data_IF_191181324845
#
_entry.id   IF_191181324845
#
_cell.length_a   1.000
_cell.length_b   1.000
_cell.length_c   1.000
_cell.angle_alpha   90.00
_cell.angle_beta   90.00
_cell.angle_gamma   90.00
#
_symmetry.space_group_name_H-M   'P 1'
#
loop_
_entity.id
_entity.type
_entity.pdbx_description
1 polymer ?
#
# COMPACT_ATOMS: atom_id res chain seq x y z
N UNK A 1 20.92 22.88 22.91
CA UNK A 1 20.35 22.99 22.14
C UNK A 1 20.03 21.55 22.17
N UNK A 2 18.68 20.98 21.72
CA UNK A 2 17.52 22.57 21.02
C UNK A 2 16.15 21.37 21.54
N UNK A 3 15.36 21.25 22.62
CA UNK A 3 14.15 21.07 22.82
C UNK A 3 12.96 21.22 21.78
N UNK A 4 12.73 20.56 20.90
CA UNK A 4 11.29 21.07 20.46
C UNK A 4 10.35 20.65 21.26
N UNK A 5 9.19 21.62 21.91
CA UNK A 5 8.19 21.82 21.93
C UNK A 5 6.77 21.85 20.95
N UNK A 6 6.20 21.00 20.52
CA UNK A 6 5.09 21.63 19.62
C UNK A 6 4.11 21.87 20.74
N UNK A 7 3.32 22.91 21.00
CA UNK A 7 1.85 23.05 21.68
C UNK A 7 0.64 23.35 20.37
N UNK A 8 -0.08 22.63 20.59
CA UNK A 8 -1.55 23.01 19.98
C UNK A 8 -1.87 23.73 20.83
N UNK A 9 -2.06 24.86 20.24
CA UNK A 9 -3.64 25.84 20.82
C UNK A 9 -4.89 25.30 20.92
N UNK A 10 -5.70 24.76 21.35
CA UNK A 10 -6.96 24.11 20.80
C UNK A 10 -7.99 25.04 21.28
N UNK A 11 -9.07 25.76 20.74
CA UNK A 11 -10.02 26.20 21.19
C UNK A 11 -10.30 26.70 19.88
N UNK A 12 -11.91 25.96 19.37
CA UNK A 12 -13.01 26.58 18.99
C UNK A 12 -14.08 25.81 18.99
N UNK A 13 -14.96 25.19 19.93
CA UNK A 13 -16.73 24.76 20.00
C UNK A 13 -17.19 24.61 18.86
N UNK A 14 -17.55 23.96 17.91
CA UNK A 14 -17.71 23.42 16.46
C UNK A 14 -17.21 22.47 15.76
N UNK A 15 -16.80 21.33 16.71
CA UNK A 15 -15.90 20.31 15.53
C UNK A 15 -17.16 19.20 15.23
N UNK A 16 -17.52 19.75 14.04
CA UNK A 16 -18.23 18.42 13.51
C UNK A 16 -17.17 17.54 13.34
N UNK A 17 -18.05 16.53 13.09
CA UNK A 17 -16.95 15.00 12.94
C UNK A 17 -16.38 14.52 11.30
N UNK A 18 -14.90 14.83 11.56
CA UNK A 18 -14.56 14.98 10.08
C UNK A 18 -14.41 13.24 10.31
N UNK A 19 -14.82 12.47 9.41
CA UNK A 19 -14.60 11.66 9.23
C UNK A 19 -12.95 11.25 8.76
N UNK A 20 -12.37 11.38 9.85
CA UNK A 20 -10.51 11.07 9.77
C UNK A 20 -11.01 9.22 9.52
N UNK A 21 -10.28 9.33 8.13
CA UNK A 21 -10.45 8.00 7.73
C UNK A 21 -8.92 7.57 8.17
N UNK A 22 -9.25 6.33 9.49
CA UNK A 22 -8.03 5.93 9.57
C UNK A 22 -7.62 4.89 9.00
N UNK A 23 -5.87 4.84 8.72
CA UNK A 23 -5.06 4.55 7.53
C UNK A 23 -4.87 3.46 8.58
N UNK A 24 -5.37 2.29 8.91
CA UNK A 24 -5.10 0.79 9.17
C UNK A 24 -3.35 0.57 9.07
N UNK A 25 -2.25 0.26 9.37
CA UNK A 25 -1.09 -0.16 8.87
C UNK A 25 -0.77 -1.19 9.80
N UNK A 26 -0.13 -1.88 9.29
CA UNK A 26 0.14 -3.86 9.44
C UNK A 26 1.56 -3.87 8.51
N UNK A 27 2.56 -3.79 9.49
CA UNK A 27 3.62 -4.78 9.73
C UNK A 27 4.66 -5.89 10.01
N UNK A 28 4.99 -6.78 9.44
CA UNK A 28 5.43 -8.12 9.49
C UNK A 28 6.82 -8.45 9.55
N UNK A 29 7.66 -8.87 10.39
CA UNK A 29 9.06 -9.17 10.05
C UNK A 29 8.87 -10.96 10.17
N UNK A 30 10.03 -11.81 9.51
CA UNK A 30 10.27 -12.92 8.89
C UNK A 30 11.08 -13.40 8.50
N UNK A 31 12.19 -14.22 9.49
CA UNK A 31 13.46 -14.58 8.76
C UNK A 31 13.15 -15.53 7.61
N UNK A 32 13.46 -16.08 6.41
CA UNK A 32 13.26 -16.73 5.39
C UNK A 32 14.54 -17.25 4.45
N UNK A 33 14.75 -18.18 4.08
CA UNK A 33 15.88 -19.01 3.79
C UNK A 33 16.60 -18.46 2.21
N UNK A 34 15.93 -17.57 1.67
CA UNK A 34 16.05 -17.12 0.60
C UNK A 34 16.12 -15.80 0.19
N UNK A 35 17.70 -15.72 -0.90
CA UNK A 35 18.34 -14.13 -1.42
C UNK A 35 16.91 -13.12 -1.28
N UNK A 36 17.24 -11.90 -1.05
CA UNK A 36 16.63 -10.70 -1.29
C UNK A 36 16.71 -10.57 -2.17
N UNK A 37 17.58 -10.80 -4.18
CA UNK A 37 17.08 -10.65 -4.59
C UNK A 37 16.19 -10.58 -5.66
N UNK A 38 16.02 -12.59 -5.31
CA UNK A 38 15.11 -13.29 -5.77
C UNK A 38 13.76 -13.08 -5.17
N UNK A 39 13.70 -12.89 -4.31
CA UNK A 39 12.32 -12.29 -3.32
C UNK A 39 11.96 -10.72 -4.14
N UNK A 40 13.05 -10.24 -4.31
CA UNK A 40 12.30 -8.64 -4.75
C UNK A 40 12.06 -9.43 -6.38
N UNK A 41 12.85 -9.89 -6.95
CA UNK A 41 12.38 -10.18 -8.68
C UNK A 41 10.71 -10.78 -8.49
N UNK A 42 10.32 -11.93 -7.37
CA UNK A 42 9.08 -12.02 -7.17
C UNK A 42 8.07 -10.50 -6.90
N UNK A 43 8.85 -9.81 -6.26
CA UNK A 43 7.51 -8.57 -6.01
C UNK A 43 7.17 -7.50 -6.86
N UNK A 44 8.48 -7.58 -7.57
CA UNK A 44 8.54 -6.76 -7.98
C UNK A 44 7.89 -6.41 -9.73
N UNK A 45 7.25 -7.90 -9.45
CA UNK A 45 6.29 -8.34 -11.23
C UNK A 45 4.77 -8.05 -11.08
N UNK A 46 4.15 -6.92 -10.37
CA UNK A 46 3.31 -6.41 -10.15
C UNK A 46 1.91 -7.39 -11.30
N UNK A 47 1.99 -7.65 -12.47
CA UNK A 47 1.33 -8.28 -13.00
C UNK A 47 1.14 -9.52 -13.00
N UNK A 48 1.89 -10.43 -12.33
CA UNK A 48 1.73 -11.70 -12.23
C UNK A 48 0.76 -11.51 -10.96
N UNK A 49 0.72 -11.09 -10.22
CA UNK A 49 0.38 -10.98 -8.45
C UNK A 49 -1.28 -12.07 -8.44
N UNK A 50 -2.29 -11.67 -9.60
CA UNK A 50 -3.28 -12.91 -9.98
C UNK A 50 -2.72 -14.30 -9.66
N UNK A 51 -1.70 -14.57 -9.83
CA UNK A 51 -1.10 -16.00 -10.93
C UNK A 51 -1.44 -16.86 -8.74
N UNK A 52 -0.39 -16.21 -7.95
CA UNK A 52 0.17 -16.48 -6.76
C UNK A 52 -0.32 -15.55 -5.31
N UNK A 53 -0.82 -14.31 -5.33
CA UNK A 53 -1.72 -14.17 -4.30
C UNK A 53 -3.23 -14.52 -3.77
N UNK A 54 -2.98 -14.77 -2.83
CA UNK A 54 -4.79 -15.47 -2.16
C UNK A 54 -5.35 -14.28 -2.78
N UNK A 55 -6.91 -14.50 -2.75
CA UNK A 55 -7.71 -13.00 -2.82
C UNK A 55 -7.35 -12.52 -3.95
N UNK A 56 -6.54 -12.10 -4.53
CA UNK A 56 -6.27 -11.32 -6.04
C UNK A 56 -7.21 -12.02 -7.11
N UNK A 57 -8.45 -11.34 -7.37
CA UNK A 57 -8.65 -11.56 -8.51
C UNK A 57 -8.23 -10.82 -9.62
N UNK A 58 -7.61 -9.65 -9.76
CA UNK A 58 -7.04 -9.26 -10.68
C UNK A 58 -5.67 -8.46 -10.61
N UNK A 59 -4.69 -8.49 -11.18
CA UNK A 59 -3.58 -7.39 -11.40
C UNK A 59 -2.94 -7.00 -12.31
N UNK A 60 -2.87 -5.71 -12.81
CA UNK A 60 -2.62 -5.56 -14.23
C UNK A 60 -1.40 -4.34 -14.20
N UNK A 61 -0.11 -4.01 -14.39
CA UNK A 61 0.42 -2.81 -14.75
C UNK A 61 -0.21 -2.08 -16.25
N UNK A 62 -0.70 -0.59 -15.18
CA UNK A 62 -1.80 0.37 -16.35
C UNK A 62 -0.79 0.99 -17.37
N UNK A 63 -0.03 1.89 -16.37
CA UNK A 63 0.95 2.67 -16.95
C UNK A 63 2.36 2.69 -16.57
N UNK A 64 3.14 3.22 -16.97
CA UNK A 64 4.84 3.39 -17.20
C UNK A 64 5.05 4.87 -17.31
N UNK A 65 5.20 5.33 -16.44
CA UNK A 65 5.48 6.79 -16.57
C UNK A 65 7.13 6.76 -16.08
N UNK A 66 7.88 6.54 -16.01
CA UNK A 66 9.31 6.39 -15.91
C UNK A 66 9.69 4.63 -15.91
N UNK A 67 10.90 4.69 -16.26
CA UNK A 67 12.11 3.02 -15.84
C UNK A 67 11.74 2.73 -14.50
N UNK A 68 11.53 3.32 -13.58
CA UNK A 68 11.28 3.01 -11.60
C UNK A 68 10.00 3.05 -11.41
N UNK A 69 9.40 3.94 -12.86
CA UNK A 69 7.54 4.24 -11.27
C UNK A 69 6.93 3.53 -12.09
N UNK A 70 5.72 2.81 -11.72
CA UNK A 70 4.73 2.05 -12.73
C UNK A 70 3.02 1.92 -11.24
N UNK A 71 2.04 2.32 -12.76
CA UNK A 71 0.80 2.49 -12.05
C UNK A 71 0.26 1.25 -12.23
N UNK A 72 -0.34 0.62 -11.01
CA UNK A 72 -0.50 -0.80 -11.41
C UNK A 72 -2.18 -0.75 -10.50
N UNK A 73 -3.04 -1.64 -11.41
CA UNK A 73 -4.20 -1.52 -10.79
C UNK A 73 -4.44 -3.49 -10.27
N UNK A 74 -5.30 -3.45 -9.16
CA UNK A 74 -5.72 -4.42 -8.41
C UNK A 74 -7.09 -4.75 -7.99
N UNK A 75 -7.34 -5.98 -7.67
CA UNK A 75 -8.63 -5.87 -7.37
C UNK A 75 -8.68 -7.45 -6.34
N UNK A 76 -8.87 -7.10 -4.82
CA UNK A 76 -8.65 -8.42 -3.84
C UNK A 76 -10.41 -8.70 -3.41
N UNK A 77 -10.33 -10.21 -4.06
CA UNK A 77 -12.00 -10.56 -3.70
C UNK A 77 -12.08 -11.20 -2.17
N UNK A 78 -13.06 -11.09 -1.28
CA UNK A 78 -13.21 -10.97 0.14
C UNK A 78 -14.78 -11.70 0.19
N UNK A 79 -14.82 -12.86 0.09
CA UNK A 79 -16.42 -13.62 -0.26
C UNK A 79 -17.13 -12.93 -1.31
N UNK A 80 -18.12 -11.97 -0.50
CA UNK A 80 -19.05 -11.27 -1.80
C UNK A 80 -18.60 -9.53 -2.54
N UNK A 81 -17.38 -9.41 -1.45
CA UNK A 81 -16.74 -8.24 -1.71
C UNK A 81 -16.00 -8.46 -2.65
N UNK A 82 -15.52 -7.15 -3.77
CA UNK A 82 -14.39 -7.04 -4.24
C UNK A 82 -14.34 -5.77 -4.27
N UNK A 83 -12.74 -5.11 -3.74
CA UNK A 83 -12.32 -3.95 -4.12
C UNK A 83 -10.92 -3.86 -4.95
N UNK A 84 -11.01 -2.59 -5.70
CA UNK A 84 -9.74 -2.49 -6.72
C UNK A 84 -9.35 -0.99 -6.01
N UNK A 85 -8.19 -1.30 -5.85
CA UNK A 85 -6.73 -0.13 -6.04
C UNK A 85 -6.51 -0.26 -7.13
N UNK A 86 -5.82 1.21 -7.16
CA UNK A 86 -4.90 1.75 -8.07
C UNK A 86 -3.25 2.38 -7.24
N UNK A 87 -2.18 1.99 -7.58
CA UNK A 87 -1.45 2.38 -6.89
C UNK A 87 -0.12 2.56 -7.27
N UNK A 88 0.50 3.50 -7.06
CA UNK A 88 1.74 4.14 -7.22
C UNK A 88 3.19 3.35 -7.06
N UNK A 89 3.88 2.56 -7.81
CA UNK A 89 4.74 1.58 -7.35
C UNK A 89 6.05 2.29 -7.91
N UNK A 90 7.06 2.22 -6.97
CA UNK A 90 8.47 2.39 -7.30
C UNK A 90 9.73 1.29 -6.97
N UNK A 91 10.44 0.84 -8.59
CA UNK A 91 10.95 -0.11 -8.20
C UNK A 91 12.68 0.07 -7.95
#
# INVERSE_FOLDING_TARGET
NSRCSFSVTLRSFFDWPSSAKQIQTHREKRVIPVPADLFFEVVSDVDKYQKFLPFCVHSKVVKRPSQNILIAEMGIGFRVFTENYKSHVTL
#
